data_IF_207583249815
#
_entry.id   IF_207583249815
#
_cell.length_a   1.000
_cell.length_b   1.000
_cell.length_c   1.000
_cell.angle_alpha   90.00
_cell.angle_beta   90.00
_cell.angle_gamma   90.00
#
_symmetry.space_group_name_H-M   'P 1'
#
loop_
_entity.id
_entity.type
_entity.pdbx_description
1 polymer ?
#
# COMPACT_ATOMS: atom_id res chain seq x y z
N UNK A 1 18.01 -10.00 11.77
CA UNK A 1 16.45 -10.35 11.46
C UNK A 1 15.74 -9.18 10.81
N UNK A 2 15.26 -9.74 9.86
CA UNK A 2 14.94 -8.49 9.62
C UNK A 2 13.19 -8.49 9.79
N UNK A 3 12.93 -7.43 10.44
CA UNK A 3 11.64 -7.33 11.25
C UNK A 3 10.60 -7.08 10.59
N UNK A 4 10.96 -7.16 9.05
CA UNK A 4 9.77 -6.56 8.25
C UNK A 4 8.97 -7.53 7.37
N UNK A 5 8.02 -7.04 6.42
CA UNK A 5 6.96 -7.84 5.78
C UNK A 5 8.01 -8.07 4.32
N UNK A 6 7.88 -9.53 4.03
CA UNK A 6 8.47 -9.70 2.57
C UNK A 6 7.95 -9.66 1.29
N UNK A 7 8.40 -9.18 0.45
CA UNK A 7 7.85 -8.76 -0.89
C UNK A 7 6.80 -10.22 -1.11
N UNK A 8 7.13 -11.35 -1.21
CA UNK A 8 6.32 -11.91 -1.74
C UNK A 8 4.69 -12.43 -0.42
N UNK A 9 4.92 -11.97 1.05
CA UNK A 9 3.63 -11.53 1.63
C UNK A 9 2.96 -11.02 0.85
N UNK A 10 3.54 -9.24 0.88
CA UNK A 10 3.61 -8.04 0.38
C UNK A 10 2.13 -8.67 -1.04
N UNK A 11 2.81 -9.39 -2.16
CA UNK A 11 2.38 -9.49 -3.57
C UNK A 11 1.24 -10.99 -2.99
N UNK A 12 1.60 -12.10 -2.13
CA UNK A 12 0.16 -12.76 -1.51
C UNK A 12 -0.90 -11.73 -1.23
N UNK A 13 -0.97 -11.30 -0.51
CA UNK A 13 -1.97 -10.65 0.36
C UNK A 13 -2.78 -9.69 -0.95
N UNK A 14 -1.58 -8.74 -2.15
CA UNK A 14 -2.48 -8.20 -3.13
C UNK A 14 -3.00 -9.23 -4.10
N UNK A 15 -2.67 -10.28 -3.71
CA UNK A 15 -3.17 -11.64 -5.11
C UNK A 15 -4.95 -12.00 -4.56
N UNK A 16 -4.60 -11.77 -3.20
CA UNK A 16 -5.76 -12.17 -2.38
C UNK A 16 -7.13 -10.80 -2.38
N UNK A 17 -6.52 -9.92 -2.15
CA UNK A 17 -7.79 -8.98 -2.21
C UNK A 17 -7.87 -8.75 -3.55
N UNK A 18 -7.37 -8.65 -4.60
CA UNK A 18 -7.30 -9.06 -6.12
C UNK A 18 -8.36 -10.19 -6.50
N UNK A 19 -8.43 -11.04 -5.83
CA UNK A 19 -9.50 -12.21 -6.02
C UNK A 19 -10.85 -11.62 -5.50
N UNK A 20 -10.92 -11.31 -4.73
CA UNK A 20 -11.90 -10.92 -3.67
C UNK A 20 -12.76 -9.43 -4.63
N UNK A 21 -11.99 -8.70 -5.22
CA UNK A 21 -12.18 -7.43 -5.55
C UNK A 21 -12.93 -8.31 -6.95
N UNK A 22 -12.27 -8.55 -7.80
CA UNK A 22 -12.77 -9.16 -9.04
C UNK A 22 -14.23 -9.93 -9.01
N UNK A 23 -14.24 -10.44 -7.84
CA UNK A 23 -15.41 -11.31 -7.17
C UNK A 23 -16.71 -10.64 -6.57
N UNK A 24 -16.41 -9.24 -6.02
CA UNK A 24 -17.42 -8.60 -5.63
C UNK A 24 -17.61 -7.80 -7.26
N UNK A 25 -16.64 -7.40 -7.65
CA UNK A 25 -16.86 -6.59 -8.94
C UNK A 25 -18.07 -7.02 -9.92
N UNK A 26 -17.99 -8.32 -10.19
CA UNK A 26 -18.60 -9.53 -11.30
C UNK A 26 -20.16 -9.54 -10.47
N UNK A 27 -20.13 -9.82 -9.45
CA UNK A 27 -21.09 -9.94 -8.36
C UNK A 27 -21.56 -8.74 -8.44
N UNK A 28 -21.48 -7.28 -8.64
CA UNK A 28 -22.41 -6.05 -8.40
C UNK A 28 -22.09 -5.63 -6.83
N UNK A 29 -21.38 -6.16 -6.01
CA UNK A 29 -21.64 -5.88 -4.42
C UNK A 29 -20.99 -4.61 -4.24
N UNK A 30 -20.98 -3.34 -4.39
CA UNK A 30 -20.49 -2.20 -3.83
C UNK A 30 -20.20 -2.20 -2.95
N UNK A 31 -20.88 -2.42 -1.60
CA UNK A 31 -20.51 -2.32 -0.20
C UNK A 31 -19.31 -3.02 -0.15
N UNK A 32 -19.03 -4.74 -0.85
CA UNK A 32 -17.92 -5.30 -0.38
C UNK A 32 -16.75 -4.83 -1.31
N UNK A 33 -16.82 -4.27 -2.29
CA UNK A 33 -15.95 -3.22 -3.26
C UNK A 33 -15.55 -2.58 -2.06
N UNK A 34 -16.70 -1.33 -1.40
CA UNK A 34 -15.84 -0.04 -0.59
C UNK A 34 -15.27 -0.90 0.67
N UNK A 35 -15.64 -2.21 1.28
CA UNK A 35 -15.22 -2.41 2.03
C UNK A 35 -13.65 -3.35 1.72
N UNK A 36 -13.38 -3.89 1.06
CA UNK A 36 -12.17 -4.24 0.08
C UNK A 36 -11.25 -3.15 -0.09
N UNK A 37 -11.15 -1.63 -0.28
CA UNK A 37 -11.22 -0.78 -0.58
C UNK A 37 -10.29 0.01 0.41
N UNK A 38 -11.17 0.02 1.71
CA UNK A 38 -10.89 0.04 3.42
C UNK A 38 -9.69 -1.05 3.90
N UNK A 39 -9.80 -2.35 3.52
CA UNK A 39 -8.74 -2.98 3.99
C UNK A 39 -7.38 -2.76 3.32
N UNK A 40 -7.71 -2.77 2.02
CA UNK A 40 -6.04 -2.62 1.20
C UNK A 40 -5.62 -1.30 1.51
N UNK A 41 -6.65 -0.33 1.89
CA UNK A 41 -5.93 1.13 2.50
C UNK A 41 -4.88 0.46 3.54
N UNK A 42 -5.52 0.15 4.68
CA UNK A 42 -4.92 -0.32 6.29
C UNK A 42 -3.77 -0.93 5.72
N UNK A 43 -3.54 -1.91 4.30
CA UNK A 43 -2.47 -3.20 4.62
C UNK A 43 -0.91 -1.74 3.30
N UNK A 44 -2.11 -0.94 3.15
CA UNK A 44 -0.64 0.01 2.29
C UNK A 44 -0.13 0.58 3.89
N UNK A 45 -0.87 1.56 4.93
CA UNK A 45 -0.02 2.22 6.04
C UNK A 45 1.03 0.89 7.01
N UNK A 46 0.12 -0.42 6.96
CA UNK A 46 1.37 -1.05 7.50
C UNK A 46 2.12 -1.58 7.03
N UNK A 47 2.38 -1.36 5.35
CA UNK A 47 3.52 -1.74 4.75
C UNK A 47 4.72 -0.85 4.45
N UNK A 48 3.99 0.39 4.39
CA UNK A 48 4.89 2.18 4.59
C UNK A 48 5.01 2.06 5.99
N UNK A 49 4.43 1.76 7.19
CA UNK A 49 5.18 1.83 8.41
C UNK A 49 6.33 1.18 8.43
N UNK A 50 6.62 -0.30 7.72
CA UNK A 50 7.52 -1.00 7.77
C UNK A 50 8.74 -1.04 7.15
N UNK A 51 8.24 -0.45 5.97
CA UNK A 51 9.31 0.20 4.96
C UNK A 51 9.33 1.32 4.52
N UNK A 52 9.75 2.57 5.81
CA UNK A 52 9.80 3.65 5.54
C UNK A 52 10.69 4.40 3.95
N UNK A 53 10.58 5.25 3.73
CA UNK A 53 10.85 5.95 2.71
C UNK A 53 12.57 6.66 3.23
N UNK A 54 13.56 6.42 2.83
CA UNK A 54 14.82 6.90 3.49
C UNK A 54 15.02 8.61 2.44
N UNK A 55 14.99 9.75 3.64
CA UNK A 55 14.91 11.13 3.28
C UNK A 55 16.66 11.09 3.10
N UNK A 56 16.88 11.31 1.82
CA UNK A 56 18.03 12.03 1.20
C UNK A 56 18.96 13.29 1.78
N UNK A 57 17.87 14.04 2.37
CA UNK A 57 17.81 15.34 2.85
C UNK A 57 18.34 15.13 3.95
N UNK A 58 17.54 14.77 4.77
CA UNK A 58 18.10 14.50 6.74
C UNK A 58 18.55 13.15 6.45
N UNK A 59 19.01 12.42 5.74
CA UNK A 59 20.15 11.08 5.89
C UNK A 59 19.32 10.39 6.95
N UNK A 60 18.31 10.18 7.22
CA UNK A 60 17.53 9.31 8.15
C UNK A 60 16.28 8.79 7.44
N UNK A 61 15.60 7.72 8.11
CA UNK A 61 14.56 6.70 7.50
C UNK A 61 13.45 8.31 8.12
N UNK A 62 12.50 8.25 7.45
CA UNK A 62 11.10 9.41 7.80
C UNK A 62 9.54 7.80 7.98
N UNK A 63 9.10 8.15 8.72
CA UNK A 63 8.07 7.58 8.42
C UNK A 63 7.24 8.71 7.36
N UNK A 64 6.44 7.62 7.08
CA UNK A 64 4.83 8.33 6.13
C UNK A 64 4.27 9.11 6.34
N UNK A 65 3.96 8.95 7.85
CA UNK A 65 3.26 10.22 8.35
C UNK A 65 4.11 11.84 8.88
N UNK A 66 5.22 11.79 8.27
CA UNK A 66 6.57 12.95 8.68
C UNK A 66 6.83 13.19 7.41
N UNK A 67 6.44 12.89 6.48
CA UNK A 67 7.07 13.05 5.02
C UNK A 67 6.98 14.54 4.72
N UNK A 68 7.54 15.13 4.99
CA UNK A 68 7.55 17.07 4.92
C UNK A 68 7.78 16.77 3.69
N UNK A 69 5.70 17.38 3.05
CA UNK A 69 5.88 17.92 1.91
C UNK A 69 6.88 19.03 1.29
N UNK A 70 7.37 18.77 0.52
CA UNK A 70 8.11 19.63 -0.80
C UNK A 70 9.77 20.21 -0.27
N UNK A 71 9.82 19.46 1.03
CA UNK A 71 11.22 19.75 1.26
C UNK A 71 12.29 19.09 0.88
N UNK A 72 12.43 17.48 1.25
CA UNK A 72 13.09 16.32 1.16
C UNK A 72 12.95 15.86 -0.43
N UNK A 73 13.97 15.31 -0.55
CA UNK A 73 14.24 14.38 -1.47
C UNK A 73 14.04 12.63 -0.90
N UNK A 74 13.20 12.21 -1.17
CA UNK A 74 13.11 10.51 -0.38
C UNK A 74 13.28 9.45 -1.92
N UNK A 75 13.87 8.94 -1.55
CA UNK A 75 14.33 6.97 -1.84
C UNK A 75 13.53 5.80 -1.32
N UNK A 76 13.02 4.97 -2.06
CA UNK A 76 12.85 3.77 -1.76
C UNK A 76 11.21 3.82 -0.93
N UNK A 77 11.49 2.91 0.04
CA UNK A 77 9.78 2.78 0.62
C UNK A 77 9.34 1.79 -0.03
N UNK A 78 8.06 1.81 0.64
CA UNK A 78 6.73 0.91 -0.08
C UNK A 78 5.83 1.60 -1.19
N UNK A 79 5.36 0.95 -2.41
CA UNK A 79 4.97 1.69 -3.45
C UNK A 79 3.33 1.57 -3.33
N UNK A 80 2.62 2.59 -2.54
CA UNK A 80 1.21 2.54 -2.47
C UNK A 80 0.12 2.30 -4.02
N UNK A 81 0.66 2.93 -4.59
CA UNK A 81 -0.19 3.44 -5.62
C UNK A 81 0.05 1.69 -6.58
N UNK A 82 1.51 1.23 -6.81
CA UNK A 82 1.37 -0.08 -7.59
C UNK A 82 0.92 -1.41 -6.67
N UNK A 83 0.92 -1.13 -5.23
CA UNK A 83 -0.44 -2.59 -4.81
C UNK A 83 -1.45 -1.97 -4.74
N UNK A 84 -2.51 -0.89 -4.46
CA UNK A 84 -3.91 -0.98 -4.73
C UNK A 84 -3.75 -1.04 -6.62
N UNK A 85 -3.03 -0.95 -7.25
CA UNK A 85 -3.57 -1.16 -8.57
C UNK A 85 -3.56 -2.66 -8.23
N UNK A 86 -2.45 -3.37 -8.01
CA UNK A 86 -2.64 -4.96 -8.03
C UNK A 86 -3.19 -5.63 -7.07
N UNK A 87 -4.19 -5.09 -6.06
CA UNK A 87 -5.88 -5.36 -5.13
C UNK A 87 -6.36 -5.16 -6.18
N UNK A 88 -6.54 -4.42 -7.57
CA UNK A 88 -7.35 -4.45 -8.29
C UNK A 88 -8.22 -3.20 -8.16
N UNK A 89 -8.04 -2.22 -7.18
CA UNK A 89 -8.41 -1.42 -7.00
C UNK A 89 -7.58 0.30 -7.99
N UNK A 90 -8.26 0.16 -8.99
CA UNK A 90 -8.14 1.85 -9.50
C UNK A 90 -8.25 2.54 -8.54
N UNK A 91 -7.75 3.64 -8.14
CA UNK A 91 -8.05 4.93 -7.85
C UNK A 91 -9.01 5.43 -8.50
N UNK A 92 -10.25 5.50 -7.89
CA UNK A 92 -11.16 6.47 -8.53
C UNK A 92 -10.81 8.04 -8.50
N UNK A 93 -10.20 8.63 -9.63
CA UNK A 93 -10.10 9.73 -10.06
C UNK A 93 -11.18 10.82 -10.29
#
# INVERSE_FOLDING_TARGET
MTTGYRQSQIEDVARILSYHTTAARVDGERERMEWLAWVAKSFVDLFAADNPPFCQTCKVEHSIFYAGEGLHDYKGGFDRERFLTACGLEEEN
#
